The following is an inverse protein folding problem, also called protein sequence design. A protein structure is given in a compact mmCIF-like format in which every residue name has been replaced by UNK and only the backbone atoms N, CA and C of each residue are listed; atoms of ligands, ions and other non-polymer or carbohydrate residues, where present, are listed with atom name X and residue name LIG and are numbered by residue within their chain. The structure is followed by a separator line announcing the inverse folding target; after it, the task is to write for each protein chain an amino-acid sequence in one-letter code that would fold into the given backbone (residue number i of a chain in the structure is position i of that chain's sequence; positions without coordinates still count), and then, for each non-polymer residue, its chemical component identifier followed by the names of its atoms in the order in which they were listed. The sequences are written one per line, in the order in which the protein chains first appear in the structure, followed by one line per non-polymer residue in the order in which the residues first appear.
data_IF_384637060171
#
_entry.id   IF_384637060171
#
_cell.length_a   1.000
_cell.length_b   1.000
_cell.length_c   1.000
_cell.angle_alpha   90.00
_cell.angle_beta   90.00
_cell.angle_gamma   90.00
#
_symmetry.space_group_name_H-M   'P 1'
#
loop_
_entity.id
_entity.type
_entity.pdbx_description
1 polymer ?
#
# COMPACT_ATOMS: atom_id res chain seq x y z
N UNK A 1 -4.44 4.49 -23.62
CA UNK A 1 -4.65 3.65 -21.65
C UNK A 1 -3.53 4.60 -21.86
N UNK A 2 -3.47 5.51 -20.61
CA UNK A 2 -2.65 6.46 -19.53
C UNK A 2 -2.75 5.43 -18.23
N UNK A 3 -1.12 5.55 -17.98
CA UNK A 3 -0.60 5.21 -16.45
C UNK A 3 -0.13 6.38 -15.56
N UNK A 4 -0.48 6.91 -14.57
CA UNK A 4 0.19 7.70 -13.58
C UNK A 4 1.00 7.76 -13.05
N UNK A 5 2.06 8.52 -12.80
CA UNK A 5 3.36 7.69 -11.58
C UNK A 5 2.23 8.05 -10.07
N UNK A 6 2.88 7.12 -9.17
CA UNK A 6 2.32 7.40 -7.30
C UNK A 6 2.98 8.95 -6.82
N UNK A 7 2.01 9.61 -6.22
CA UNK A 7 2.49 10.90 -5.70
C UNK A 7 3.64 11.04 -4.62
N UNK A 8 4.41 12.10 -4.34
CA UNK A 8 5.33 11.53 -2.99
C UNK A 8 4.10 11.34 -1.85
N UNK A 9 5.40 10.31 -1.62
CA UNK A 9 4.22 9.80 -0.02
C UNK A 9 3.56 8.65 -0.36
N UNK A 10 3.54 7.81 -1.22
CA UNK A 10 2.64 6.79 -1.86
C UNK A 10 3.60 5.39 -2.51
N UNK A 11 5.12 5.78 -2.40
CA UNK A 11 5.96 4.97 -2.53
C UNK A 11 7.27 5.50 -1.72
N UNK A 12 8.66 4.13 -1.23
CA UNK A 12 9.47 4.21 -0.30
C UNK A 12 10.25 4.80 -2.08
N UNK A 13 10.59 5.58 -1.80
CA UNK A 13 12.03 6.34 -2.50
C UNK A 13 13.25 5.60 -2.82
N UNK A 14 13.58 4.73 -1.89
CA UNK A 14 14.49 3.75 -2.36
C UNK A 14 14.02 2.37 -2.73
N UNK A 15 12.84 2.07 -2.94
CA UNK A 15 12.00 1.04 -3.42
C UNK A 15 10.98 1.15 -4.26
N UNK A 16 10.76 1.99 -5.22
CA UNK A 16 9.62 2.80 -5.80
C UNK A 16 9.25 1.80 -6.37
N UNK A 17 9.46 0.39 -6.95
CA UNK A 17 8.81 -0.57 -7.28
C UNK A 17 7.98 -1.74 -6.33
N UNK A 18 9.02 -1.59 -5.53
CA UNK A 18 7.98 -2.06 -4.46
C UNK A 18 8.42 -3.95 -4.70
N UNK A 19 9.51 -4.05 -4.69
CA UNK A 19 10.07 -5.07 -4.59
C UNK A 19 10.51 -5.81 -3.22
N UNK A 20 10.27 -7.13 -2.92
CA UNK A 20 10.02 -7.36 -1.96
C UNK A 20 11.54 -7.92 -1.31
N UNK A 21 12.08 -7.69 -0.03
CA UNK A 21 13.09 -6.76 0.50
C UNK A 21 13.89 -8.25 0.74
N UNK A 22 15.29 -7.86 0.62
CA UNK A 22 16.26 -9.11 0.98
C UNK A 22 15.84 -9.44 2.05
N UNK A 23 16.35 -10.45 2.49
CA UNK A 23 16.71 -10.90 4.07
C UNK A 23 17.41 -9.40 5.12
N UNK A 24 16.73 -9.30 5.72
CA UNK A 24 16.79 -8.12 6.47
C UNK A 24 17.99 -8.58 7.53
N UNK A 25 19.04 -8.31 7.95
CA UNK A 25 19.81 -8.14 9.13
C UNK A 25 18.93 -8.35 10.46
N UNK A 26 19.63 -9.44 11.21
CA UNK A 26 18.34 -9.07 12.17
C UNK A 26 18.28 -7.76 13.27
N UNK A 27 19.47 -6.70 13.22
CA UNK A 27 19.66 -5.64 14.07
C UNK A 27 18.68 -4.43 13.53
N UNK A 28 17.98 -4.10 12.01
CA UNK A 28 17.19 -3.59 11.83
C UNK A 28 15.67 -3.75 12.27
N UNK A 29 15.33 -5.18 12.47
CA UNK A 29 14.14 -5.51 12.82
C UNK A 29 13.85 -4.56 14.15
N UNK A 30 14.41 -4.05 14.87
CA UNK A 30 13.94 -3.06 15.89
C UNK A 30 14.05 -1.75 15.82
N UNK A 31 13.76 -1.37 14.42
CA UNK A 31 13.75 0.21 14.60
C UNK A 31 12.85 0.30 14.04
N UNK A 32 11.92 -0.50 13.49
CA UNK A 32 9.88 0.02 12.72
C UNK A 32 9.47 -1.07 13.82
N UNK A 33 9.56 -1.02 15.04
CA UNK A 33 8.47 -2.12 15.88
C UNK A 33 6.92 -1.36 15.71
N UNK A 34 5.93 -2.51 15.60
CA UNK A 34 4.67 -2.06 15.56
C UNK A 34 4.47 -1.48 17.26
N UNK A 35 3.59 -0.22 17.08
CA UNK A 35 2.84 0.36 18.06
C UNK A 35 1.37 -0.46 18.52
N UNK A 36 1.67 -1.07 18.58
CA UNK A 36 0.16 -1.53 19.93
C UNK A 36 0.34 -3.49 20.59
N UNK A 37 0.41 -3.96 21.39
CA UNK A 37 0.24 -5.20 21.90
C UNK A 37 -0.65 -5.56 22.49
N UNK A 38 -0.78 -6.88 21.98
CA UNK A 38 -1.16 -7.75 22.98
C UNK A 38 -1.02 -9.29 22.99
N UNK A 39 -1.11 -10.59 23.58
CA UNK A 39 -0.21 -12.06 23.58
C UNK A 39 -1.54 -12.46 23.16
N UNK A 40 -1.02 -13.94 22.06
CA UNK A 40 -2.05 -14.55 21.20
C UNK A 40 -1.45 -15.68 20.79
N UNK A 41 -1.28 -16.82 21.30
CA UNK A 41 -0.23 -17.68 20.79
C UNK A 41 -1.59 -19.07 20.17
N UNK A 42 -0.85 -19.75 19.22
CA UNK A 42 -1.59 -21.20 19.08
C UNK A 42 -2.02 -21.29 17.43
N UNK A 43 -1.22 -21.67 16.39
CA UNK A 43 -1.23 -23.06 15.60
C UNK A 43 -2.97 -23.06 15.08
N UNK A 44 -3.12 -23.96 13.70
CA UNK A 44 -2.60 -24.33 12.73
C UNK A 44 -3.45 -24.79 11.57
N UNK A 45 -3.04 -24.55 10.40
CA UNK A 45 -3.56 -25.44 9.36
C UNK A 45 -2.47 -25.59 8.32
N UNK A 46 -1.86 -26.47 7.60
CA UNK A 46 -1.64 -26.30 6.27
C UNK A 46 -2.22 -26.90 5.08
N UNK A 47 -1.56 -27.54 3.68
CA UNK A 47 -1.98 -27.44 2.51
C UNK A 47 -1.81 -26.34 1.18
N UNK A 48 -1.82 -26.34 0.03
CA UNK A 48 0.14 -27.01 -0.21
C UNK A 48 -0.90 -26.75 -2.17
N UNK A 49 0.12 -26.82 -2.92
CA UNK A 49 1.87 -27.19 -3.16
C UNK A 49 2.08 -25.79 -4.00
N UNK A 50 3.52 -25.74 -3.82
CA UNK A 50 4.45 -24.86 -4.63
C UNK A 50 5.74 -24.59 -4.49
N UNK A 51 6.81 -26.06 -4.07
CA UNK A 51 8.16 -25.87 -3.27
C UNK A 51 9.23 -25.65 -3.95
N UNK A 52 9.89 -24.96 -3.61
CA UNK A 52 11.51 -24.40 -4.21
C UNK A 52 11.81 -23.22 -3.22
N UNK A 53 13.37 -24.02 -2.65
CA UNK A 53 14.18 -23.10 -1.98
C UNK A 53 14.48 -21.02 -2.05
N UNK A 54 13.05 -20.77 -1.57
CA UNK A 54 12.93 -19.31 -2.36
C UNK A 54 13.38 -18.74 -0.75
N UNK A 55 14.36 -17.50 -0.99
CA UNK A 55 15.15 -16.59 -0.21
C UNK A 55 13.95 -16.07 1.05
N UNK A 56 14.18 -15.70 2.09
CA UNK A 56 13.25 -14.94 3.21
C UNK A 56 12.91 -13.45 2.30
N UNK A 57 12.58 -13.47 1.23
CA UNK A 57 12.01 -12.21 1.01
C UNK A 57 10.57 -11.67 1.59
N UNK A 58 10.40 -10.64 2.77
CA UNK A 58 9.14 -9.89 3.13
C UNK A 58 8.74 -9.47 1.78
N UNK A 59 7.44 -9.74 1.39
CA UNK A 59 6.62 -9.51 0.85
C UNK A 59 6.51 -7.48 1.07
N UNK A 60 6.21 -6.31 0.10
CA UNK A 60 6.85 -5.29 0.06
C UNK A 60 5.40 -4.75 1.26
N UNK A 61 6.02 -3.84 1.91
CA UNK A 61 4.36 -3.30 2.74
C UNK A 61 3.30 -2.81 2.43
N UNK A 62 2.10 -3.47 2.10
CA UNK A 62 0.70 -3.50 1.44
C UNK A 62 0.50 -1.63 1.32
N UNK A 63 0.78 -1.16 2.44
CA UNK A 63 0.83 0.30 2.40
C UNK A 63 0.65 1.44 1.44
N UNK A 64 1.38 0.84 -0.01
CA UNK A 64 1.29 1.50 -0.87
C UNK A 64 0.78 1.28 -2.43
N UNK A 65 -0.44 0.09 -1.97
CA UNK A 65 -1.37 -0.84 -2.83
C UNK A 65 -2.46 -0.03 -2.99
N UNK A 66 -3.24 0.46 -3.99
CA UNK A 66 -4.29 1.10 -3.94
C UNK A 66 -5.85 0.19 -4.04
N UNK A 67 -6.80 0.37 -2.70
CA UNK A 67 -7.51 -1.04 -2.37
C UNK A 67 -8.70 -0.50 -3.12
N UNK A 68 -9.16 0.41 -2.84
CA UNK A 68 -10.31 1.23 -3.14
C UNK A 68 -10.87 2.23 -3.69
N UNK A 69 -11.63 2.56 -4.60
CA UNK A 69 -11.53 3.53 -5.74
C UNK A 69 -13.29 4.26 -5.17
N UNK A 70 -13.67 5.89 -4.83
CA UNK A 70 -14.67 6.36 -4.59
C UNK A 70 -15.35 7.10 -6.13
N UNK A 71 -16.57 7.61 -6.27
CA UNK A 71 -16.48 8.61 -7.29
C UNK A 71 -17.73 9.22 -7.16
N UNK A 72 -17.52 10.77 -7.17
CA UNK A 72 -18.37 11.79 -7.65
C UNK A 72 -18.31 12.77 -8.70
N UNK A 73 -19.24 12.77 -9.39
CA UNK A 73 -19.34 13.76 -10.46
C UNK A 73 -17.99 13.93 -11.25
N UNK A 74 -17.07 14.54 -11.57
CA UNK A 74 -15.95 14.22 -12.16
C UNK A 74 -14.61 14.20 -11.20
N UNK A 75 -14.70 13.67 -9.39
CA UNK A 75 -14.25 13.49 -9.36
C UNK A 75 -14.04 12.27 -9.13
N UNK A 76 -12.79 11.59 -8.51
CA UNK A 76 -12.50 10.29 -8.21
C UNK A 76 -11.35 10.25 -6.91
N UNK A 77 -11.92 9.46 -6.02
CA UNK A 77 -10.61 9.33 -4.95
C UNK A 77 -10.49 8.03 -4.82
N UNK A 78 -8.99 7.89 -5.05
CA UNK A 78 -8.29 6.32 -4.73
C UNK A 78 -7.63 6.47 -3.36
N UNK A 79 -7.71 5.20 -2.83
CA UNK A 79 -7.52 4.84 -1.71
C UNK A 79 -6.65 4.06 -1.10
N UNK A 80 -5.75 3.81 -0.33
CA UNK A 80 -4.86 3.12 -0.30
C UNK A 80 -4.15 2.46 1.47
N UNK A 81 -3.68 1.31 1.57
CA UNK A 81 -3.36 1.36 3.59
C UNK A 81 -2.89 2.91 3.95
N UNK A 82 -2.06 3.34 3.42
CA UNK A 82 -1.03 4.32 3.77
C UNK A 82 -1.71 5.95 3.30
N UNK A 83 -3.06 6.14 2.80
CA UNK A 83 -3.75 7.28 2.96
C UNK A 83 -4.55 7.30 1.15
N UNK A 84 -5.26 8.47 0.83
CA UNK A 84 -5.88 8.41 -0.36
C UNK A 84 -5.46 9.81 -1.53
N UNK A 85 -5.78 9.65 -2.83
CA UNK A 85 -5.31 10.55 -3.80
C UNK A 85 -6.32 11.22 -4.59
N UNK A 86 -6.55 12.11 -4.52
CA UNK A 86 -7.46 13.24 -5.33
C UNK A 86 -7.73 12.73 -6.80
N UNK A 87 -8.31 12.72 -7.41
CA UNK A 87 -8.35 13.22 -9.07
C UNK A 87 -9.54 13.34 -10.03
N UNK A 88 -9.20 14.86 -10.38
CA UNK A 88 -10.13 15.05 -11.59
C UNK A 88 -10.62 14.58 -13.18
N UNK A 89 -11.68 13.65 -13.34
CA UNK A 89 -11.81 12.72 -14.61
C UNK A 89 -11.82 14.17 -15.30
N UNK A 90 -10.96 14.53 -16.09
CA UNK A 90 -11.04 15.18 -17.37
C UNK A 90 -11.73 14.54 -19.24
N UNK A 91 -12.06 15.06 -19.86
CA UNK A 91 -12.77 14.52 -21.32
C UNK A 91 -11.56 14.35 -21.92
N UNK A 92 -9.86 14.66 -21.53
CA UNK A 92 -9.00 13.97 -22.21
C UNK A 92 -8.80 12.15 -22.31
N UNK A 93 -9.62 11.65 -21.32
CA UNK A 93 -9.34 10.28 -20.49
C UNK A 93 -8.01 10.28 -19.58
N UNK A 94 -7.80 11.22 -19.28
CA UNK A 94 -6.36 11.59 -18.21
C UNK A 94 -6.88 11.81 -16.97
N UNK A 95 -6.71 11.42 -15.91
CA UNK A 95 -7.27 12.15 -14.93
C UNK A 95 -5.92 12.99 -14.27
N UNK A 96 -6.48 14.22 -13.46
CA UNK A 96 -5.41 15.47 -13.22
C UNK A 96 -5.27 15.19 -11.53
N UNK A 97 -4.35 14.54 -11.35
CA UNK A 97 -4.12 14.93 -9.66
C UNK A 97 -4.20 16.14 -8.77
N UNK A 98 -5.37 16.22 -7.95
CA UNK A 98 -5.44 17.38 -7.73
C UNK A 98 -5.30 17.50 -5.75
N UNK A 99 -4.73 16.33 -5.11
CA UNK A 99 -4.45 16.02 -3.77
C UNK A 99 -4.36 14.84 -3.78
N UNK A 100 -3.31 14.90 -2.90
CA UNK A 100 -2.95 13.25 -2.17
C UNK A 100 -2.26 13.31 -0.66
N UNK A 101 -3.33 12.77 0.43
CA UNK A 101 -3.16 13.00 1.48
C UNK A 101 -2.64 11.33 2.39
N UNK A 102 -1.31 11.58 2.90
CA UNK A 102 -0.93 10.73 3.90
C UNK A 102 -1.27 10.47 5.11
N UNK A 103 -1.80 9.17 5.44
CA UNK A 103 -2.73 8.73 7.11
C UNK A 103 -1.84 8.15 7.30
N UNK A 104 -1.04 7.81 8.69
CA UNK A 104 0.02 6.99 8.96
C UNK A 104 -0.95 6.44 9.64
N UNK A 105 -1.91 6.44 10.43
CA UNK A 105 -2.65 5.26 11.23
C UNK A 105 -3.67 4.47 10.86
N UNK A 106 -3.61 4.39 8.87
CA UNK A 106 -4.45 3.80 8.50
C UNK A 106 -5.71 4.84 7.75
N UNK A 107 -6.51 4.81 6.47
CA UNK A 107 -7.65 5.17 6.30
C UNK A 107 -8.84 4.61 6.17
N UNK A 108 -9.25 3.27 6.23
CA UNK A 108 -10.38 2.80 6.22
C UNK A 108 -10.76 2.67 4.49
N UNK A 109 -11.53 2.38 4.58
CA UNK A 109 -12.59 2.38 2.94
C UNK A 109 -12.88 3.84 2.84
N UNK A 110 -12.84 4.57 1.59
CA UNK A 110 -12.97 5.74 1.53
C UNK A 110 -14.64 5.95 1.05
N UNK A 111 -14.95 7.04 1.41
CA UNK A 111 -16.58 7.68 0.87
C UNK A 111 -16.77 8.94 0.87
N UNK A 112 -17.37 9.36 0.04
CA UNK A 112 -17.37 10.76 -0.60
C UNK A 112 -19.13 11.10 -1.38
N UNK A 113 -19.73 11.86 -1.01
CA UNK A 113 -21.03 12.80 -1.40
C UNK A 113 -21.43 13.07 -2.55
#
# INVERSE_FOLDING_TARGET
VASLPRPPGFFDPDNPAERPAGPVPEEQQAAEGPEDGEKGEEQEQEEEQGGGKGSDKRSPMLSFTNTDMAFRDDVLVAGSYHGFNVYRLTAGGVPELMASIVCPGGQGDVSIV
#
